data_IF_923938104812
#
_entry.id   IF_923938104812
#
_cell.length_a   1.000
_cell.length_b   1.000
_cell.length_c   1.000
_cell.angle_alpha   90.00
_cell.angle_beta   90.00
_cell.angle_gamma   90.00
#
_symmetry.space_group_name_H-M   'P 1'
#
loop_
_entity.id
_entity.type
_entity.pdbx_description
1 polymer ?
#
# COMPACT_ATOMS: atom_id res chain seq x y z
N UNK A 1 -6.11 -15.77 0.05
CA UNK A 1 -6.08 -16.82 0.62
C UNK A 1 -6.59 -17.37 1.64
N UNK A 2 -5.72 -16.93 2.97
CA UNK A 2 -5.93 -17.18 4.51
C UNK A 2 -7.17 -16.56 4.62
N UNK A 3 -7.95 -15.83 3.98
CA UNK A 3 -9.41 -14.85 4.65
C UNK A 3 -10.07 -15.64 4.68
N UNK A 4 -10.24 -17.08 3.78
CA UNK A 4 -11.60 -17.90 4.04
C UNK A 4 -11.45 -18.97 5.16
N UNK A 5 -10.28 -18.59 5.93
CA UNK A 5 -10.38 -19.65 7.49
C UNK A 5 -10.14 -20.82 6.90
N UNK A 6 -10.72 -21.58 6.16
CA UNK A 6 -10.75 -23.11 5.68
C UNK A 6 -10.73 -23.66 4.56
N UNK A 7 -10.38 -24.90 4.48
CA UNK A 7 -10.81 -25.36 3.38
C UNK A 7 -11.17 -27.04 3.91
N UNK A 8 -12.76 -26.91 3.60
CA UNK A 8 -13.45 -28.07 4.00
C UNK A 8 -13.82 -28.91 3.15
N UNK A 9 -14.28 -28.23 1.66
CA UNK A 9 -14.93 -29.15 0.80
C UNK A 9 -14.40 -27.81 -0.74
N UNK A 10 -15.16 -28.86 -1.55
CA UNK A 10 -14.84 -27.83 -2.63
C UNK A 10 -14.86 -26.70 -3.05
N UNK A 11 -16.25 -26.18 -2.62
CA UNK A 11 -16.90 -24.62 -2.53
C UNK A 11 -15.43 -24.11 -2.00
N UNK A 12 -15.07 -24.08 -0.85
CA UNK A 12 -13.72 -23.41 -0.51
C UNK A 12 -12.66 -23.43 -0.44
N UNK A 13 -12.17 -24.59 -1.49
CA UNK A 13 -10.92 -24.81 -1.86
C UNK A 13 -11.19 -24.14 -3.32
N UNK A 14 -12.06 -23.80 -4.14
CA UNK A 14 -12.58 -22.92 -5.45
C UNK A 14 -12.54 -21.30 -5.01
N UNK A 15 -12.78 -20.98 -3.74
CA UNK A 15 -13.26 -19.79 -3.56
C UNK A 15 -11.38 -19.25 -3.06
N UNK A 16 -10.46 -19.86 -2.35
CA UNK A 16 -9.36 -19.75 -2.16
C UNK A 16 -8.66 -19.70 -3.36
N UNK A 17 -8.64 -20.46 -4.14
CA UNK A 17 -8.14 -20.69 -5.75
C UNK A 17 -8.72 -19.07 -6.38
N UNK A 18 -9.85 -19.11 -6.23
CA UNK A 18 -10.18 -17.32 -7.04
C UNK A 18 -9.96 -16.29 -6.33
N UNK A 19 -9.38 -16.26 -5.21
CA UNK A 19 -8.90 -15.54 -4.07
C UNK A 19 -7.55 -15.13 -4.81
N UNK A 20 -6.65 -16.61 -5.16
CA UNK A 20 -5.02 -16.19 -5.48
C UNK A 20 -5.00 -15.98 -6.94
N UNK A 21 -6.07 -16.27 -7.50
CA UNK A 21 -5.65 -15.73 -9.04
C UNK A 21 -5.94 -14.41 -9.04
N UNK A 22 -7.33 -13.97 -8.48
CA UNK A 22 -7.32 -12.04 -8.54
C UNK A 22 -6.59 -11.85 -7.86
N UNK A 23 -5.72 -11.80 -6.51
CA UNK A 23 -4.36 -11.29 -6.05
C UNK A 23 -3.61 -10.90 -6.84
N UNK A 24 -2.95 -12.07 -7.41
CA UNK A 24 -2.00 -11.72 -8.35
C UNK A 24 -2.46 -10.96 -9.98
N UNK A 25 -3.86 -11.27 -10.25
CA UNK A 25 -3.97 -10.47 -11.44
C UNK A 25 -4.33 -8.95 -11.51
N UNK A 26 -4.58 -8.57 -10.09
CA UNK A 26 -4.69 -7.37 -9.37
C UNK A 26 -3.42 -6.53 -9.35
N UNK A 27 -2.45 -7.36 -8.63
CA UNK A 27 -1.05 -7.33 -8.65
C UNK A 27 -0.51 -6.68 -10.25
N UNK A 28 -0.95 -7.82 -11.05
CA UNK A 28 -0.02 -7.42 -12.71
C UNK A 28 -0.84 -6.18 -13.25
N UNK A 29 -2.05 -6.13 -12.69
CA UNK A 29 -3.07 -4.64 -13.60
C UNK A 29 -2.13 -3.49 -12.61
N UNK A 30 -1.76 -3.83 -11.36
CA UNK A 30 -1.38 -2.36 -10.81
C UNK A 30 -0.16 -2.14 -11.48
N UNK A 31 0.68 -3.40 -11.64
CA UNK A 31 2.01 -3.13 -12.21
C UNK A 31 2.44 -2.65 -13.66
N UNK A 32 1.56 -3.08 -14.53
CA UNK A 32 1.65 -2.52 -16.13
C UNK A 32 0.83 -0.82 -15.85
N UNK A 33 -0.15 -0.85 -15.20
CA UNK A 33 -0.62 0.78 -15.16
C UNK A 33 -0.08 1.40 -14.39
N UNK A 34 0.93 1.35 -13.67
CA UNK A 34 2.14 1.97 -12.92
C UNK A 34 3.44 2.19 -13.94
N UNK A 35 3.43 1.26 -14.65
CA UNK A 35 4.70 1.51 -15.83
C UNK A 35 4.28 2.28 -16.52
N UNK A 36 3.20 2.07 -17.15
CA UNK A 36 2.65 2.61 -18.44
C UNK A 36 2.41 4.33 -17.91
N UNK A 37 1.72 4.54 -16.96
CA UNK A 37 1.67 5.74 -16.51
C UNK A 37 3.15 6.37 -15.79
N UNK A 38 4.25 6.11 -15.18
CA UNK A 38 5.24 6.33 -15.51
C UNK A 38 6.08 6.74 -16.46
N UNK A 39 5.87 6.00 -17.97
CA UNK A 39 6.57 6.00 -18.95
C UNK A 39 5.88 6.87 -19.63
N UNK A 40 4.43 7.23 -19.61
CA UNK A 40 3.78 8.91 -19.83
C UNK A 40 4.36 9.86 -19.41
N UNK A 41 4.14 9.78 -17.88
CA UNK A 41 4.52 11.29 -17.21
C UNK A 41 6.08 11.34 -17.41
N UNK A 42 7.31 10.47 -17.37
CA UNK A 42 8.67 10.67 -17.20
C UNK A 42 9.65 10.67 -18.32
N UNK A 43 9.24 9.87 -18.94
CA UNK A 43 9.58 9.20 -20.61
C UNK A 43 10.33 7.76 -20.46
N UNK A 44 10.37 7.32 -19.05
CA UNK A 44 11.13 6.03 -18.79
C UNK A 44 10.71 5.50 -17.92
N UNK A 45 10.81 4.24 -18.16
CA UNK A 45 10.84 2.93 -17.21
C UNK A 45 11.00 3.29 -15.39
N UNK A 46 10.14 3.59 -14.37
CA UNK A 46 10.73 3.81 -13.51
C UNK A 46 10.04 2.84 -12.29
N UNK A 47 11.61 2.14 -11.46
CA UNK A 47 11.27 0.90 -11.36
C UNK A 47 10.33 0.86 -9.76
N UNK A 48 10.50 2.40 -8.97
CA UNK A 48 10.27 2.42 -7.68
C UNK A 48 8.69 2.48 -7.96
N UNK A 49 7.88 3.45 -8.94
CA UNK A 49 6.61 3.72 -9.75
C UNK A 49 6.42 1.83 -9.27
N UNK A 50 6.91 1.21 -10.96
CA UNK A 50 6.81 -0.14 -11.00
C UNK A 50 6.15 -0.89 -9.49
N UNK A 51 7.66 -0.92 -8.95
CA UNK A 51 7.32 -2.14 -7.67
C UNK A 51 6.29 -1.01 -6.39
N UNK A 52 6.06 -0.31 -6.46
CA UNK A 52 4.68 0.28 -5.68
C UNK A 52 3.68 0.31 -6.01
N UNK A 53 3.14 0.15 -8.28
CA UNK A 53 2.19 0.12 -8.86
C UNK A 53 2.06 -1.75 -8.01
N UNK A 54 2.93 -2.48 -8.09
CA UNK A 54 2.24 -4.17 -7.45
C UNK A 54 2.05 -4.06 -6.46
N UNK A 55 2.65 -3.52 -5.30
CA UNK A 55 1.32 -3.50 -3.97
C UNK A 55 0.45 -2.70 -4.07
N UNK A 56 0.57 -1.71 -4.99
CA UNK A 56 -1.22 -0.94 -5.22
C UNK A 56 -2.03 -1.72 -5.32
N UNK A 57 -1.75 -2.86 -6.71
CA UNK A 57 -2.69 -3.53 -7.35
C UNK A 57 -2.95 -4.56 -5.90
N UNK A 58 -1.99 -4.82 -5.39
CA UNK A 58 -2.26 -6.00 -4.18
C UNK A 58 -3.24 -5.66 -2.94
N UNK A 59 -3.26 -4.29 -2.55
CA UNK A 59 -3.85 -3.31 -1.68
C UNK A 59 -5.05 -3.34 -2.58
N UNK A 60 -5.11 -2.57 -3.61
CA UNK A 60 -6.78 -2.06 -4.31
C UNK A 60 -8.00 -3.25 -3.98
N UNK A 61 -7.51 -4.77 -4.43
CA UNK A 61 -8.13 -6.08 -3.85
C UNK A 61 -8.60 -6.49 -2.76
N UNK A 62 -7.58 -6.31 -1.74
CA UNK A 62 -7.26 -6.93 -0.24
C UNK A 62 -8.82 -6.31 0.15
N UNK A 63 -9.65 -5.71 0.24
CA UNK A 63 -11.11 -5.12 0.65
C UNK A 63 -12.15 -6.41 0.21
N UNK A 64 -12.06 -7.05 -1.02
CA UNK A 64 -12.79 -7.77 -1.38
C UNK A 64 -12.33 -8.71 -2.45
N UNK A 65 -11.30 -10.14 -2.59
CA UNK A 65 -10.55 -10.65 -3.54
C UNK A 65 -11.48 -11.16 -4.10
N UNK A 66 -12.31 -12.39 -3.48
CA UNK A 66 -13.21 -13.60 -3.72
C UNK A 66 -14.46 -12.51 -4.83
N UNK A 67 -15.14 -11.78 -4.43
CA UNK A 67 -15.99 -11.12 -5.65
C UNK A 67 -15.87 -11.09 -7.47
N UNK A 68 -14.59 -10.35 -6.89
CA UNK A 68 -14.14 -10.33 -8.59
C UNK A 68 -14.04 -10.93 -9.55
N UNK A 69 -14.46 -11.18 -11.28
CA UNK A 69 -13.80 -11.80 -11.51
C UNK A 69 -12.33 -11.84 -12.28
N UNK A 70 -11.56 -12.66 -12.55
CA UNK A 70 -9.90 -11.90 -12.59
C UNK A 70 -9.86 -10.88 -13.59
N UNK A 71 -10.33 -10.81 -14.81
CA UNK A 71 -10.53 -9.34 -15.40
C UNK A 71 -11.01 -8.20 -14.69
N UNK A 72 -11.78 -8.49 -14.31
CA UNK A 72 -12.44 -7.17 -13.11
C UNK A 72 -11.01 -6.63 -12.22
N UNK A 73 -10.90 -7.89 -11.33
CA UNK A 73 -9.46 -7.54 -9.87
C UNK A 73 -8.44 -7.05 -10.90
N UNK A 74 -7.88 -7.64 -12.36
CA UNK A 74 -7.12 -7.06 -13.50
C UNK A 74 -6.83 -5.43 -13.17
N UNK A 75 -8.42 -5.02 -13.56
CA UNK A 75 -8.99 -3.76 -13.63
C UNK A 75 -9.09 -2.89 -12.22
N UNK A 76 -9.09 -3.34 -11.28
CA UNK A 76 -9.58 -2.84 -9.85
C UNK A 76 -7.85 -2.18 -9.63
N UNK A 77 -7.14 -3.49 -9.87
CA UNK A 77 -5.64 -3.60 -9.33
C UNK A 77 -5.05 -2.33 -9.93
N UNK A 78 -5.15 -2.10 -11.72
CA UNK A 78 -4.80 -1.19 -12.43
C UNK A 78 -4.68 0.08 -12.31
N UNK A 79 -6.19 0.10 -12.25
CA UNK A 79 -6.71 1.65 -11.64
C UNK A 79 -6.00 2.21 -10.01
N UNK A 80 -5.40 0.82 -8.87
CA UNK A 80 -4.56 1.24 -7.87
C UNK A 80 -3.09 1.65 -8.33
N UNK A 81 -2.79 1.33 -9.55
CA UNK A 81 -1.52 1.29 -10.07
C UNK A 81 -1.34 2.85 -10.50
N UNK A 82 -2.46 3.20 -11.22
CA UNK A 82 -2.98 4.84 -11.74
C UNK A 82 -2.52 5.69 -10.18
N UNK A 83 -3.21 5.35 -9.38
CA UNK A 83 -3.35 5.98 -8.64
C UNK A 83 -2.09 6.25 -7.69
N UNK A 84 -1.29 5.18 -7.48
CA UNK A 84 -0.17 5.10 -6.26
C UNK A 84 0.53 6.39 -7.09
N UNK A 85 1.12 6.29 -8.29
CA UNK A 85 1.52 7.16 -9.27
C UNK A 85 1.94 8.34 -8.97
N UNK A 86 -0.32 9.12 -8.99
CA UNK A 86 -0.01 10.50 -8.83
C UNK A 86 -0.41 10.88 -7.51
N UNK A 87 -0.70 10.08 -6.20
CA UNK A 87 -0.64 9.90 -5.08
C UNK A 87 1.14 10.28 -4.75
N UNK A 88 1.99 9.52 -5.05
CA UNK A 88 3.30 9.78 -4.38
C UNK A 88 3.99 11.18 -4.92
N UNK A 89 3.38 11.27 -6.29
CA UNK A 89 4.24 13.14 -6.81
C UNK A 89 3.20 13.97 -6.41
N UNK A 90 2.27 13.61 -5.75
CA UNK A 90 1.21 14.99 -5.06
C UNK A 90 2.13 14.99 -3.64
N UNK A 91 2.07 13.88 -2.72
CA UNK A 91 2.55 13.96 -1.53
C UNK A 91 3.60 14.71 -1.70
N UNK A 92 5.02 14.23 -2.77
CA UNK A 92 6.46 15.18 -2.50
C UNK A 92 6.35 16.44 -3.19
N UNK A 93 5.06 16.93 -3.57
CA UNK A 93 5.19 18.24 -4.07
C UNK A 93 4.37 18.84 -3.00
N UNK A 94 3.88 18.36 -1.98
CA UNK A 94 2.97 18.76 -0.60
C UNK A 94 4.33 18.93 0.25
N UNK A 95 5.19 18.23 0.05
CA UNK A 95 6.83 18.15 0.83
C UNK A 95 6.06 17.37 2.30
N UNK A 96 5.04 16.22 2.04
CA UNK A 96 4.80 15.34 2.77
C UNK A 96 6.09 14.30 2.58
N UNK A 97 6.91 14.10 3.46
CA UNK A 97 7.64 12.94 3.33
C UNK A 97 6.89 11.61 3.95
N UNK A 98 6.65 10.81 2.90
CA UNK A 98 6.42 9.49 2.48
C UNK A 98 7.36 7.94 2.06
N UNK A 99 8.70 7.99 3.09
CA UNK A 99 9.56 7.56 2.39
C UNK A 99 9.60 6.30 1.50
N UNK A 100 8.76 5.26 1.65
CA UNK A 100 8.61 4.37 1.25
C UNK A 100 7.45 4.42 0.71
N UNK A 101 6.19 5.71 0.44
CA UNK A 101 5.04 5.24 -0.49
C UNK A 101 4.52 4.54 0.60
N UNK A 102 4.50 4.72 2.09
CA UNK A 102 2.79 4.00 2.25
C UNK A 102 1.58 4.81 2.41
N UNK A 103 1.85 5.75 2.79
CA UNK A 103 0.32 6.79 2.58
C UNK A 103 0.21 6.30 1.41
N UNK A 104 0.63 6.41 0.45
CA UNK A 104 0.14 6.53 -1.03
C UNK A 104 -0.32 4.77 -1.70
N UNK A 105 0.35 3.88 -1.06
CA UNK A 105 0.01 2.56 -1.13
C UNK A 105 -1.00 2.06 -0.57
N UNK A 106 -1.40 2.51 0.62
CA UNK A 106 -1.97 1.53 1.67
C UNK A 106 -2.95 2.23 2.27
N UNK A 107 -2.78 4.27 1.64
CA UNK A 107 -4.06 4.92 2.25
C UNK A 107 -4.53 5.21 1.59
N UNK A 108 -4.00 5.80 0.70
CA UNK A 108 -5.18 6.50 -1.25
C UNK A 108 -5.34 5.02 -1.85
N UNK A 109 -4.91 4.29 -2.01
CA UNK A 109 -5.39 3.21 -2.85
C UNK A 109 -6.20 1.90 -1.93
N UNK A 110 -5.79 1.91 -0.43
CA UNK A 110 -6.44 1.41 0.45
C UNK A 110 -7.60 1.74 -0.17
N UNK A 111 -8.19 2.88 0.02
CA UNK A 111 -9.51 3.86 0.18
C UNK A 111 -10.27 3.37 -1.24
N UNK A 112 -9.40 3.45 -2.35
CA UNK A 112 -10.04 2.91 -3.37
C UNK A 112 -10.71 1.64 -3.24
N UNK A 113 -9.46 0.46 -2.84
CA UNK A 113 -9.92 -0.94 -2.80
C UNK A 113 -11.17 -1.15 -1.76
N UNK A 114 -11.87 -0.24 -1.02
CA UNK A 114 -12.74 -0.33 -0.11
C UNK A 114 -13.77 0.47 -0.71
N UNK A 115 -14.17 1.09 -1.79
CA UNK A 115 -14.84 1.94 -2.82
C UNK A 115 -15.15 0.85 -3.86
N UNK A 116 -13.86 0.57 -4.54
CA UNK A 116 -14.30 -0.73 -5.68
C UNK A 116 -14.70 -2.25 -4.98
N UNK A 117 -15.43 -2.47 -3.74
CA UNK A 117 -16.18 -3.54 -2.96
C UNK A 117 -17.85 -3.62 -3.17
N UNK A 118 -17.76 -1.97 -4.03
CA UNK A 118 -19.47 -2.25 -4.32
C UNK A 118 -19.42 -2.06 -5.68
N UNK A 119 -18.84 -2.11 -6.78
CA UNK A 119 -18.73 -2.76 -7.91
C UNK A 119 -18.76 -4.43 -8.42
N UNK A 120 -18.73 -5.14 -7.35
CA UNK A 120 -18.55 -6.36 -7.68
C UNK A 120 -19.42 -7.43 -6.57
N UNK A 121 -19.73 -7.02 -5.44
CA UNK A 121 -20.19 -7.47 -4.22
C UNK A 121 -21.78 -6.50 -4.09
N UNK A 122 -22.81 -7.52 -4.31
CA UNK A 122 -23.83 -6.99 -4.19
C UNK A 122 -24.51 -6.41 -3.10
N UNK A 123 -23.68 -6.87 -1.92
CA UNK A 123 -24.56 -6.61 -0.64
C UNK A 123 -23.65 -5.36 0.17
N UNK A 124 -22.72 -5.28 -0.65
CA UNK A 124 -21.97 -3.80 -0.30
C UNK A 124 -22.77 -3.25 -0.79
N UNK A 125 -22.40 -1.54 0.43
CA UNK A 125 -23.20 0.02 -0.22
C UNK A 125 -22.41 0.55 0.08
N UNK A 126 -22.18 1.62 -0.70
CA UNK A 126 -21.53 3.19 -0.78
C UNK A 126 -21.06 3.58 0.44
N UNK A 127 -22.65 3.77 1.24
CA UNK A 127 -22.69 4.32 2.33
C UNK A 127 -22.01 3.32 3.34
N UNK A 128 -21.74 2.03 3.98
CA UNK A 128 -21.24 1.82 4.70
C UNK A 128 -20.03 1.41 4.32
N UNK A 129 -19.23 1.15 3.26
CA UNK A 129 -17.69 1.29 3.05
C UNK A 129 -17.05 2.73 3.15
N UNK A 130 -18.21 3.68 3.06
CA UNK A 130 -17.70 5.19 3.48
C UNK A 130 -17.79 5.23 5.11
N UNK A 131 -18.64 5.07 5.49
CA UNK A 131 -18.88 4.93 7.14
C UNK A 131 -17.28 4.10 7.17
N UNK A 132 -16.92 3.23 7.07
CA UNK A 132 -16.01 2.24 7.49
C UNK A 132 -14.33 2.82 6.67
N UNK A 133 -14.56 3.82 6.06
CA UNK A 133 -13.14 4.25 5.63
C UNK A 133 -13.18 5.34 6.76
N UNK A 134 -14.03 6.30 7.51
CA UNK A 134 -14.20 7.27 8.06
C UNK A 134 -14.25 6.81 9.28
N UNK A 135 -14.35 5.75 9.76
CA UNK A 135 -14.03 4.99 11.09
C UNK A 135 -12.90 4.57 11.38
N UNK A 136 -12.21 4.03 10.27
CA UNK A 136 -10.69 3.38 10.19
C UNK A 136 -9.88 4.63 10.23
N UNK A 137 -10.01 5.74 9.43
CA UNK A 137 -9.17 6.78 9.57
C UNK A 137 -9.11 7.52 11.00
N UNK A 138 -10.30 7.95 11.01
CA UNK A 138 -10.87 8.59 12.61
C UNK A 138 -10.05 7.63 13.82
N UNK A 139 -10.06 6.59 13.77
CA UNK A 139 -9.80 6.02 14.81
C UNK A 139 -7.90 5.82 15.10
N UNK A 140 -7.67 5.08 13.98
CA UNK A 140 -6.12 5.32 13.37
C UNK A 140 -5.36 6.38 13.74
N UNK A 141 -5.76 7.60 12.88
CA UNK A 141 -5.01 8.77 12.94
C UNK A 141 -5.17 9.07 14.66
N UNK A 142 -6.06 8.82 15.32
CA UNK A 142 -6.07 9.80 16.87
C UNK A 142 -5.47 8.58 17.41
N UNK A 143 -5.91 8.11 17.46
CA UNK A 143 -4.82 6.85 18.42
C UNK A 143 -3.10 6.97 18.00
N UNK A 144 -2.85 6.75 16.93
CA UNK A 144 -1.64 6.94 16.17
C UNK A 144 -1.01 8.39 17.15
N UNK A 145 -1.94 9.39 16.88
CA UNK A 145 -1.33 10.65 17.23
C UNK A 145 -1.10 10.61 18.52
N UNK A 146 -1.78 9.93 19.63
CA UNK A 146 -1.82 10.23 20.81
C UNK A 146 -0.47 8.88 21.46
N UNK A 147 -0.60 8.15 20.61
CA UNK A 147 0.80 7.34 20.81
C UNK A 147 1.62 7.75 20.62
N UNK A 148 2.44 8.12 19.61
CA UNK A 148 3.39 8.93 19.08
C UNK A 148 3.51 10.45 19.75
N UNK A 149 2.61 11.28 20.44
CA UNK A 149 2.75 12.31 21.49
C UNK A 149 3.11 11.85 22.41
N UNK A 150 3.01 11.03 22.93
CA UNK A 150 3.34 10.06 24.30
C UNK A 150 4.73 9.76 24.38
N UNK A 151 5.01 9.15 23.51
CA UNK A 151 6.65 8.35 22.86
C UNK A 151 7.37 10.19 22.66
N UNK A 152 6.96 11.12 21.92
CA UNK A 152 7.73 12.02 21.98
C UNK A 152 7.88 12.78 23.02
N UNK A 153 7.13 12.79 24.03
CA UNK A 153 7.35 13.85 25.59
C UNK A 153 8.05 12.86 26.31
N UNK A 154 8.07 11.19 26.55
CA UNK A 154 8.66 11.04 27.31
C UNK A 154 10.12 10.21 26.72
N UNK A 155 10.55 9.63 25.39
CA UNK A 155 11.65 9.00 25.06
C UNK A 155 11.97 9.52 23.44
N UNK A 156 11.39 10.53 23.05
CA UNK A 156 11.85 11.25 21.90
C UNK A 156 11.13 9.95 20.86
N UNK A 157 11.15 10.17 19.35
CA UNK A 157 10.79 9.48 18.40
C UNK A 157 11.62 9.84 17.12
N UNK A 158 12.73 10.33 17.15
CA UNK A 158 13.95 11.24 16.19
C UNK A 158 14.86 10.87 16.60
N UNK A 159 16.11 10.97 15.59
CA UNK A 159 17.75 9.85 16.44
C UNK A 159 17.93 11.54 16.36
N UNK A 160 19.53 11.86 17.01
CA UNK A 160 19.69 13.72 16.91
C UNK A 160 19.76 13.72 15.11
N UNK A 161 20.44 15.06 14.95
CA UNK A 161 20.87 15.68 13.57
C UNK A 161 22.17 15.57 13.19
N UNK A 162 22.77 14.99 13.91
CA UNK A 162 24.33 13.80 13.88
C UNK A 162 24.13 12.92 13.74
N UNK A 163 23.38 12.04 14.53
CA UNK A 163 23.23 10.61 13.62
C UNK A 163 22.49 10.45 12.56
N UNK A 164 21.64 11.45 12.35
CA UNK A 164 20.57 11.48 10.70
C UNK A 164 21.87 11.50 9.79
N UNK A 165 23.20 12.51 9.91
CA UNK A 165 23.73 12.81 9.25
C UNK A 165 24.70 11.77 8.97
N UNK A 166 25.18 11.18 10.26
CA UNK A 166 26.35 9.66 10.19
C UNK A 166 25.78 8.08 9.49
N UNK A 167 24.17 8.57 9.78
CA UNK A 167 23.59 7.22 9.64
C UNK A 167 23.18 6.19 10.83
N UNK A 168 21.91 6.08 10.92
CA UNK A 168 21.47 5.67 12.23
C UNK A 168 22.39 3.99 11.94
N UNK A 169 22.65 3.25 10.80
CA UNK A 169 23.56 2.12 11.45
C UNK A 169 24.32 2.37 12.66
N UNK A 170 25.15 3.05 12.47
CA UNK A 170 26.32 3.65 13.14
C UNK A 170 26.23 3.43 14.57
N UNK A 171 24.91 4.36 14.77
CA UNK A 171 24.54 5.07 16.18
C UNK A 171 23.82 3.75 16.42
N UNK A 172 22.62 2.66 16.42
CA UNK A 172 21.83 1.55 16.69
C UNK A 172 22.59 0.27 16.63
N UNK A 173 23.26 0.04 15.46
CA UNK A 173 24.04 -1.25 15.21
C UNK A 173 25.50 -0.97 15.45
N UNK A 174 25.99 -0.35 16.06
CA UNK A 174 27.85 0.12 15.73
C UNK A 174 28.11 -0.50 14.80
N UNK A 175 27.72 -0.65 13.85
CA UNK A 175 28.46 -0.55 12.37
C UNK A 175 28.01 -0.31 10.99
N UNK A 176 28.56 -0.20 10.05
CA UNK A 176 28.39 0.60 8.69
C UNK A 176 27.81 -0.99 8.12
N UNK A 177 26.49 -0.31 6.98
CA UNK A 177 25.75 -1.00 6.45
C UNK A 177 26.84 -1.87 5.00
N UNK A 178 27.88 -1.04 4.69
CA UNK A 178 29.11 -1.86 3.70
C UNK A 178 29.93 -1.46 3.98
N UNK A 179 30.79 -1.69 5.09
CA UNK A 179 32.43 -1.45 5.60
C UNK A 179 33.18 -1.33 4.81
N UNK A 180 33.05 -1.97 3.00
CA UNK A 180 33.89 -2.10 2.40
C UNK A 180 34.08 -0.98 1.50
N UNK A 181 33.10 -0.34 1.39
CA UNK A 181 33.28 1.49 0.61
C UNK A 181 33.77 2.87 1.63
N UNK A 182 33.47 1.75 2.97
CA UNK A 182 34.35 3.29 3.66
C UNK A 182 35.85 3.23 4.24
N UNK A 183 36.30 2.32 3.84
CA UNK A 183 37.83 2.21 4.20
C UNK A 183 38.35 2.23 3.30
N UNK A 184 39.18 4.06 3.32
CA UNK A 184 40.02 4.24 2.11
C UNK A 184 41.55 3.93 2.24
#
# INVERSE_FOLDING_TARGET
GGSELKISDVGEANAVAMVFVNTNMAAAGGTVAALLTARIMFGKADLTMVLNGALAGLVAITAEPLTPTPGVATLIGAIGGVLVVFSIITLDKLKIDDPVGAISVHGVVGVWGLLAVTLTNPEATLGAQLLGIVAIFGWVFVTSLVVWYILKVTMGIRVSEEEEYEGVDIGECGLEAYPEFVNK
#
